data_IF_660101986743
#
_entry.id   IF_660101986743
#
_cell.length_a   1.000
_cell.length_b   1.000
_cell.length_c   1.000
_cell.angle_alpha   90.00
_cell.angle_beta   90.00
_cell.angle_gamma   90.00
#
_symmetry.space_group_name_H-M   'P 1'
#
loop_
_entity.id
_entity.type
_entity.pdbx_description
1 polymer ?
#
# COMPACT_ATOMS: atom_id res chain seq x y z
N UNK A 1 17.45 3.26 29.17
CA UNK A 1 16.26 3.42 28.99
C UNK A 1 16.00 3.38 27.25
N UNK A 2 14.50 2.37 27.41
CA UNK A 2 14.36 2.47 25.49
C UNK A 2 13.90 3.60 25.11
N UNK A 3 14.57 3.96 23.61
CA UNK A 3 14.54 5.17 22.83
C UNK A 3 12.83 5.27 22.09
N UNK A 4 12.10 5.81 22.53
CA UNK A 4 10.21 6.36 22.05
C UNK A 4 10.45 6.88 21.03
N UNK A 5 9.35 6.78 20.03
CA UNK A 5 9.30 7.83 18.86
C UNK A 5 7.38 8.02 19.13
N UNK A 6 7.18 9.21 18.96
CA UNK A 6 5.69 9.53 18.42
C UNK A 6 5.21 9.68 16.83
N UNK A 7 4.65 8.65 16.27
CA UNK A 7 3.54 8.65 15.19
C UNK A 7 2.65 8.91 14.70
N UNK A 8 2.54 9.35 13.51
CA UNK A 8 0.88 9.91 13.08
C UNK A 8 -0.49 8.61 13.40
N UNK A 9 0.35 7.59 13.07
CA UNK A 9 -0.63 6.20 12.71
C UNK A 9 -0.29 5.25 13.58
N UNK A 10 0.82 5.06 14.10
CA UNK A 10 1.41 4.25 15.31
C UNK A 10 1.23 4.54 16.60
N UNK A 11 1.24 5.81 16.80
CA UNK A 11 1.35 6.67 18.11
C UNK A 11 2.61 6.34 18.85
N UNK A 12 3.15 6.06 20.03
CA UNK A 12 3.76 5.71 20.71
C UNK A 12 4.65 4.52 20.13
N UNK A 13 5.48 4.37 19.79
CA UNK A 13 6.30 2.76 19.01
C UNK A 13 8.07 2.96 19.79
N UNK A 14 8.85 1.99 19.64
CA UNK A 14 9.94 1.55 20.19
C UNK A 14 10.86 2.55 18.65
N UNK A 15 11.89 3.33 18.83
CA UNK A 15 12.83 3.72 17.93
C UNK A 15 12.88 2.85 16.73
N UNK A 16 13.17 1.41 17.60
CA UNK A 16 14.10 0.20 16.29
C UNK A 16 13.01 -0.23 15.80
N UNK A 17 11.74 -0.21 16.31
CA UNK A 17 10.58 -0.83 15.10
C UNK A 17 10.28 0.48 14.10
N UNK A 18 10.82 1.38 14.08
CA UNK A 18 10.56 2.55 13.00
C UNK A 18 11.63 2.17 11.72
N UNK A 19 11.70 2.00 10.56
CA UNK A 19 12.27 2.06 9.10
C UNK A 19 12.42 3.48 9.55
N UNK A 20 14.16 3.60 8.40
CA UNK A 20 14.80 4.72 8.45
C UNK A 20 15.77 5.31 9.52
N UNK A 21 16.40 6.22 8.97
CA UNK A 21 17.81 6.56 10.24
C UNK A 21 17.25 7.28 11.23
N UNK A 22 18.21 6.69 12.55
CA UNK A 22 17.76 6.91 13.66
C UNK A 22 18.82 8.35 13.59
N UNK A 23 18.03 9.72 13.94
CA UNK A 23 18.10 11.22 14.05
C UNK A 23 18.14 11.53 15.29
N UNK A 24 18.62 10.18 16.47
CA UNK A 24 18.46 10.96 18.12
C UNK A 24 19.57 11.08 18.25
N UNK A 25 20.13 12.52 19.26
CA UNK A 25 21.15 12.57 19.76
C UNK A 25 21.89 12.24 20.26
N UNK A 26 22.94 11.51 20.79
CA UNK A 26 24.18 10.17 21.36
C UNK A 26 23.80 11.15 22.95
N UNK A 27 23.96 12.57 23.16
CA UNK A 27 23.57 12.69 24.71
C UNK A 27 21.75 13.41 25.08
N UNK A 28 21.61 12.21 26.14
CA UNK A 28 19.69 12.04 26.01
C UNK A 28 19.91 12.68 27.59
N UNK A 29 20.28 13.20 28.31
CA UNK A 29 20.63 13.82 29.48
C UNK A 29 19.30 14.52 29.17
N UNK A 30 19.02 15.18 27.85
CA UNK A 30 17.70 16.10 28.11
C UNK A 30 16.71 15.45 27.53
N UNK A 31 16.51 14.26 27.36
CA UNK A 31 15.15 13.55 27.34
C UNK A 31 14.32 13.26 28.54
N UNK A 32 13.42 13.40 27.90
CA UNK A 32 11.98 13.02 28.83
C UNK A 32 11.54 11.70 28.95
N UNK A 33 11.38 11.07 30.52
CA UNK A 33 11.14 9.73 31.07
C UNK A 33 9.28 9.95 30.47
N UNK A 34 9.01 8.95 29.76
CA UNK A 34 7.68 8.52 29.74
C UNK A 34 7.51 7.08 30.71
N UNK A 35 6.38 6.92 31.03
CA UNK A 35 5.93 5.64 31.65
C UNK A 35 4.84 5.28 30.98
N UNK A 36 4.43 3.57 30.85
CA UNK A 36 3.40 3.13 30.42
C UNK A 36 2.11 3.84 30.49
N UNK A 37 1.27 3.86 30.08
CA UNK A 37 -0.22 4.57 30.33
C UNK A 37 0.17 6.54 30.15
N UNK A 38 1.44 6.92 30.12
CA UNK A 38 1.54 8.58 29.89
C UNK A 38 1.24 8.46 28.12
N UNK A 39 0.39 10.28 28.24
CA UNK A 39 0.34 10.31 27.07
C UNK A 39 1.13 10.91 26.26
N UNK A 40 1.65 10.87 24.90
CA UNK A 40 2.78 11.20 24.57
C UNK A 40 2.26 11.98 23.46
N UNK A 41 2.79 13.27 22.81
CA UNK A 41 2.59 13.65 21.75
C UNK A 41 4.13 14.61 20.89
N UNK A 42 4.12 14.44 19.27
CA UNK A 42 5.11 15.22 18.81
C UNK A 42 4.58 16.61 18.68
N UNK A 43 5.45 17.51 19.30
CA UNK A 43 4.80 18.98 19.32
C UNK A 43 4.75 19.37 17.97
N UNK A 44 6.37 19.08 17.20
CA UNK A 44 6.40 20.01 15.93
C UNK A 44 5.07 18.83 14.40
N UNK A 45 4.53 17.77 14.77
CA UNK A 45 3.55 17.25 14.15
C UNK A 45 2.26 16.89 15.11
N UNK A 46 1.79 17.35 16.28
CA UNK A 46 0.53 17.49 16.91
C UNK A 46 -0.84 17.82 16.21
N UNK A 47 -0.32 18.70 15.39
CA UNK A 47 -1.17 19.72 13.84
C UNK A 47 -1.86 18.43 13.12
N UNK A 48 -1.26 17.11 12.96
CA UNK A 48 -1.59 16.65 11.73
C UNK A 48 -1.98 14.98 13.11
N UNK A 49 -2.21 15.33 14.17
CA UNK A 49 -2.79 14.38 15.48
C UNK A 49 -1.50 13.36 16.06
N UNK A 50 -0.25 13.57 15.84
CA UNK A 50 0.70 12.84 15.82
C UNK A 50 0.86 12.52 17.58
N UNK A 51 0.17 11.75 18.31
CA UNK A 51 -0.07 11.48 19.44
C UNK A 51 -0.47 10.27 20.20
N UNK A 52 -0.04 9.26 20.91
CA UNK A 52 -0.44 8.46 21.48
C UNK A 52 -0.80 8.35 23.51
N UNK A 53 -0.91 7.26 23.86
CA UNK A 53 -0.83 6.65 25.01
C UNK A 53 0.41 5.25 25.11
N UNK A 54 1.53 5.72 25.47
CA UNK A 54 3.04 5.18 25.44
C UNK A 54 2.50 3.15 26.24
N UNK A 55 2.43 2.11 25.39
CA UNK A 55 2.67 1.20 26.25
C UNK A 55 3.88 0.73 26.88
N UNK A 56 4.84 1.31 26.87
CA UNK A 56 6.49 1.41 27.27
C UNK A 56 6.64 2.33 28.50
N UNK A 57 8.05 1.82 29.50
CA UNK A 57 8.27 2.95 29.83
C UNK A 57 9.55 2.84 29.20
N UNK A 58 10.58 4.47 28.70
CA UNK A 58 11.14 5.01 28.18
C UNK A 58 11.30 6.53 28.46
N UNK A 59 11.88 6.73 27.48
CA UNK A 59 12.55 8.37 26.87
C UNK A 59 12.14 8.75 25.40
N UNK A 60 12.00 10.26 25.23
CA UNK A 60 11.65 10.71 24.20
C UNK A 60 12.33 11.71 24.01
N UNK A 61 12.62 12.35 22.70
CA UNK A 61 13.56 13.45 22.55
C UNK A 61 12.75 14.91 22.88
N UNK A 62 13.41 15.82 23.15
CA UNK A 62 12.67 17.07 24.02
C UNK A 62 11.62 17.47 22.79
N UNK A 63 11.42 17.02 21.76
CA UNK A 63 10.42 17.92 20.36
C UNK A 63 9.43 17.01 21.00
N UNK A 64 9.23 15.95 21.95
CA UNK A 64 7.93 15.36 22.60
C UNK A 64 7.50 16.00 23.65
N UNK A 65 6.24 15.97 23.78
CA UNK A 65 5.64 16.30 24.89
C UNK A 65 4.89 15.25 26.14
N UNK A 66 5.29 14.95 26.91
CA UNK A 66 4.84 13.92 27.74
C UNK A 66 3.38 14.89 29.03
N UNK A 67 2.70 14.30 28.94
CA UNK A 67 1.11 14.89 29.46
C UNK A 67 0.94 13.69 30.61
N UNK A 68 0.30 14.58 32.06
CA UNK A 68 0.35 13.53 32.77
C UNK A 68 -1.46 14.44 33.09
N UNK A 69 -2.34 13.19 33.55
CA UNK A 69 -3.64 13.82 33.74
C UNK A 69 -3.57 14.13 35.56
N UNK A 70 -4.11 15.68 35.01
CA UNK A 70 -4.31 16.04 36.96
C UNK A 70 -5.76 15.63 37.57
N UNK A 71 -6.75 15.00 36.78
CA UNK A 71 -7.95 14.22 36.98
C UNK A 71 -7.96 13.03 36.76
N UNK A 72 -9.01 12.32 37.03
CA UNK A 72 -9.47 11.06 36.42
C UNK A 72 -10.13 10.91 34.49
N UNK A 73 -9.32 10.33 34.36
CA UNK A 73 -9.57 10.70 32.61
C UNK A 73 -9.22 9.33 32.35
N UNK A 74 -9.34 9.06 30.75
CA UNK A 74 -8.92 7.86 30.00
C UNK A 74 -7.74 8.02 29.30
N UNK A 75 -6.75 8.07 29.36
CA UNK A 75 -6.13 8.34 28.13
C UNK A 75 -6.26 7.89 26.82
N UNK A 76 -6.41 7.03 26.24
CA UNK A 76 -6.62 6.29 24.95
C UNK A 76 -8.52 7.22 24.48
N UNK A 77 -8.89 7.70 25.68
CA UNK A 77 -10.07 8.33 24.91
C UNK A 77 -9.02 9.65 24.72
N UNK A 78 -8.37 10.48 25.11
CA UNK A 78 -7.58 11.51 24.81
C UNK A 78 -6.88 11.44 23.58
N UNK A 79 -6.50 10.50 23.54
CA UNK A 79 -5.22 10.07 21.96
C UNK A 79 -6.50 10.13 20.89
N UNK A 80 -7.69 9.75 21.22
CA UNK A 80 -8.34 9.85 19.81
C UNK A 80 -8.99 10.79 20.05
N UNK A 81 -9.72 11.47 20.53
CA UNK A 81 -9.49 12.86 20.87
C UNK A 81 -8.67 13.77 19.84
N UNK A 82 -7.58 13.90 20.41
CA UNK A 82 -7.06 14.83 19.52
C UNK A 82 -6.49 14.05 18.29
N UNK A 83 -6.78 12.91 17.42
CA UNK A 83 -7.13 12.92 15.93
C UNK A 83 -8.72 13.51 15.45
N UNK A 84 -9.60 14.35 16.30
CA UNK A 84 -10.98 14.74 16.16
C UNK A 84 -10.15 15.90 14.89
N UNK A 85 -10.68 16.48 13.68
CA UNK A 85 -10.73 16.96 12.64
C UNK A 85 -10.98 18.55 13.33
N UNK A 86 -11.89 18.90 14.25
CA UNK A 86 -11.93 20.27 15.05
C UNK A 86 -10.98 20.77 15.87
N UNK A 87 -10.26 19.88 16.55
CA UNK A 87 -9.29 19.63 17.27
C UNK A 87 -7.59 20.09 16.83
N UNK A 88 -7.96 19.18 15.68
CA UNK A 88 -6.36 19.46 14.69
C UNK A 88 -6.41 20.60 13.78
N UNK A 89 -7.88 21.29 13.74
CA UNK A 89 -7.90 22.46 13.38
C UNK A 89 -7.16 23.22 14.34
N UNK A 90 -7.99 23.05 15.87
CA UNK A 90 -7.53 24.27 16.78
C UNK A 90 -6.04 23.94 17.09
N UNK A 91 -5.13 23.02 16.97
CA UNK A 91 -3.89 22.40 16.84
C UNK A 91 -3.63 23.29 16.06
N UNK A 92 -3.36 23.42 14.73
CA UNK A 92 -2.97 24.30 13.66
C UNK A 92 -3.01 25.76 14.23
N UNK A 93 -3.90 26.36 14.93
CA UNK A 93 -4.37 27.90 14.68
C UNK A 93 -3.16 28.18 15.93
N UNK A 94 -2.86 27.34 16.88
CA UNK A 94 -2.46 27.69 18.01
C UNK A 94 -0.74 27.10 17.65
N UNK A 95 -0.48 26.30 16.66
CA UNK A 95 1.21 25.85 16.43
C UNK A 95 1.89 27.29 15.55
N UNK A 96 2.81 27.50 16.44
CA UNK A 96 3.86 28.19 15.99
C UNK A 96 4.68 28.02 15.14
N UNK A 97 5.41 28.78 14.19
CA UNK A 97 6.23 28.67 12.96
C UNK A 97 5.97 29.54 11.40
N UNK A 98 7.04 29.91 10.88
CA UNK A 98 6.60 30.70 9.59
C UNK A 98 5.99 29.13 8.58
N UNK A 99 6.01 28.42 8.45
CA UNK A 99 6.14 27.06 7.52
C UNK A 99 5.62 26.25 8.02
N UNK A 100 4.75 25.49 7.30
CA UNK A 100 3.86 23.82 8.08
C UNK A 100 5.47 22.88 8.65
N UNK A 101 6.45 22.78 8.11
CA UNK A 101 7.23 22.62 8.47
C UNK A 101 8.05 22.40 9.77
N UNK A 102 7.73 23.87 10.07
CA UNK A 102 8.21 24.44 11.33
C UNK A 102 7.15 24.57 12.40
N UNK A 103 5.91 23.95 12.10
CA UNK A 103 5.21 24.34 13.05
C UNK A 103 5.13 23.35 14.34
N UNK A 104 4.79 24.50 15.24
CA UNK A 104 5.25 23.60 16.62
C UNK A 104 4.16 23.88 17.99
N UNK A 105 3.87 22.93 18.26
CA UNK A 105 2.48 23.07 19.87
C UNK A 105 3.11 22.64 20.84
N UNK A 106 3.70 24.07 21.63
CA UNK A 106 3.84 23.88 23.00
C UNK A 106 3.07 23.64 24.09
N UNK A 107 3.21 23.07 25.01
CA UNK A 107 2.25 22.98 26.17
C UNK A 107 1.83 24.21 26.40
N UNK A 108 2.26 25.75 26.67
CA UNK A 108 1.68 26.68 27.05
C UNK A 108 0.67 27.00 26.23
N UNK A 109 0.66 26.38 24.80
CA UNK A 109 -0.40 26.76 23.72
C UNK A 109 -1.60 25.42 23.90
N UNK A 110 -1.69 24.56 23.76
CA UNK A 110 -2.01 23.47 23.92
C UNK A 110 -2.82 23.60 25.12
N UNK A 111 -2.09 23.98 26.55
CA UNK A 111 -3.21 23.87 27.62
C UNK A 111 -4.57 24.90 27.70
N UNK A 112 -4.41 25.66 26.75
CA UNK A 112 -5.08 27.05 26.27
C UNK A 112 -6.55 26.84 25.71
N UNK A 113 -6.49 25.40 25.28
CA UNK A 113 -7.69 24.87 24.17
C UNK A 113 -8.62 24.00 25.10
N UNK A 114 -9.60 24.86 25.05
CA UNK A 114 -10.87 24.47 25.80
C UNK A 114 -11.66 22.82 24.99
N UNK A 115 -11.62 21.64 25.95
CA UNK A 115 -12.48 20.36 25.47
C UNK A 115 -13.91 20.19 26.52
N UNK A 116 -14.67 19.57 25.90
CA UNK A 116 -15.55 19.11 26.73
C UNK A 116 -15.29 17.83 26.81
N UNK A 117 -15.79 17.14 28.39
CA UNK A 117 -15.82 15.67 28.08
C UNK A 117 -16.75 15.24 28.64
N UNK A 118 -17.10 13.67 28.39
CA UNK A 118 -18.32 12.83 29.14
C UNK A 118 -17.72 12.46 30.55
N UNK A 119 -18.35 11.60 31.46
CA UNK A 119 -18.01 10.80 32.34
C UNK A 119 -17.12 9.97 31.86
N UNK A 120 -15.99 9.76 32.99
CA UNK A 120 -15.21 8.93 32.79
C UNK A 120 -15.19 7.03 31.99
N UNK A 121 -16.86 7.12 32.80
CA UNK A 121 -16.94 5.97 32.03
C UNK A 121 -17.72 5.72 30.63
N UNK A 122 -17.95 6.68 29.92
CA UNK A 122 -18.30 6.86 28.75
C UNK A 122 -16.67 7.03 27.96
N UNK A 123 -15.93 7.81 28.10
CA UNK A 123 -14.62 7.98 28.09
C UNK A 123 -14.18 6.41 27.80
N UNK A 124 -14.44 5.40 28.99
CA UNK A 124 -13.68 4.33 28.65
C UNK A 124 -14.14 3.71 27.99
N UNK A 125 -16.03 3.60 27.66
CA UNK A 125 -16.63 3.12 26.52
C UNK A 125 -16.05 3.59 25.08
N UNK A 126 -15.58 4.50 24.82
CA UNK A 126 -15.23 4.80 23.66
C UNK A 126 -14.01 4.65 23.67
N UNK A 127 -13.09 4.72 24.49
CA UNK A 127 -11.53 4.27 24.30
C UNK A 127 -11.66 2.90 23.95
N UNK A 128 -12.22 2.40 24.59
CA UNK A 128 -12.31 0.49 24.18
C UNK A 128 -13.28 0.11 23.07
N UNK A 129 -13.94 0.70 22.46
CA UNK A 129 -14.31 0.68 20.97
C UNK A 129 -13.38 0.99 19.96
N UNK A 130 -12.90 2.06 20.27
CA UNK A 130 -11.57 2.72 18.77
C UNK A 130 -10.84 1.52 19.41
N UNK A 131 -10.13 1.27 20.03
CA UNK A 131 -8.67 0.54 20.51
C UNK A 131 -9.21 -1.40 19.93
N UNK A 132 -10.33 -1.46 20.76
CA UNK A 132 -10.80 -2.69 19.49
C UNK A 132 -10.63 -2.85 18.28
N UNK A 133 -11.55 -1.28 17.63
CA UNK A 133 -10.68 -1.56 15.94
C UNK A 133 -10.21 -1.37 15.27
N UNK A 134 -8.96 -0.44 16.36
CA UNK A 134 -7.89 -0.68 15.68
C UNK A 134 -7.05 -2.01 15.08
N UNK A 135 -7.01 -3.01 17.02
CA UNK A 135 -7.04 -4.41 16.77
C UNK A 135 -7.44 -4.98 15.54
N UNK A 136 -8.36 -4.84 15.50
CA UNK A 136 -9.01 -5.33 14.04
C UNK A 136 -8.34 -4.93 13.42
N UNK A 137 -8.02 -3.66 12.98
CA UNK A 137 -7.53 -3.11 11.10
C UNK A 137 -6.23 -3.85 11.55
N UNK A 138 -5.25 -3.70 12.79
CA UNK A 138 -4.18 -3.99 12.29
C UNK A 138 -4.15 -5.47 11.78
N UNK A 139 -4.93 -6.78 12.47
CA UNK A 139 -5.00 -7.81 12.12
C UNK A 139 -5.26 -8.12 10.60
N UNK A 140 -5.79 -7.08 9.97
CA UNK A 140 -6.94 -6.91 8.32
C UNK A 140 -5.37 -6.85 8.36
N UNK A 141 -4.92 -5.97 8.18
CA UNK A 141 -3.48 -5.40 7.75
C UNK A 141 -2.77 -6.79 7.60
N UNK A 142 -2.61 -7.27 8.55
CA UNK A 142 -1.55 -8.70 9.04
C UNK A 142 -1.99 -9.55 7.85
N UNK A 143 -2.79 -10.41 7.74
CA UNK A 143 -3.93 -10.71 6.76
C UNK A 143 -3.48 -10.80 5.54
N UNK A 144 -3.75 -9.30 4.90
CA UNK A 144 -3.23 -8.85 3.49
C UNK A 144 -2.03 -9.01 2.88
N UNK A 145 -1.24 -9.16 3.93
CA UNK A 145 0.41 -8.68 3.48
C UNK A 145 0.53 -10.80 3.95
N UNK A 146 0.48 -10.95 4.67
CA UNK A 146 0.52 -12.81 4.70
C UNK A 146 -0.07 -13.33 3.67
N UNK A 147 -1.76 -12.88 2.81
CA UNK A 147 -2.03 -13.53 1.87
C UNK A 147 -1.43 -13.15 0.44
N UNK A 148 -0.63 -11.93 0.23
CA UNK A 148 0.13 -12.15 -0.44
C UNK A 148 1.50 -12.37 -0.70
N UNK A 149 2.10 -12.43 0.62
CA UNK A 149 3.35 -12.91 0.54
C UNK A 149 3.00 -14.59 0.02
N UNK A 150 1.98 -15.24 0.66
CA UNK A 150 1.43 -16.74 0.58
C UNK A 150 1.56 -16.74 -0.66
N UNK A 151 0.60 -15.96 -1.75
CA UNK A 151 0.64 -15.74 -3.73
C UNK A 151 1.81 -15.88 -4.14
N UNK A 152 3.18 -15.14 -3.46
CA UNK A 152 3.99 -15.32 -4.24
C UNK A 152 4.71 -16.96 -4.21
N UNK A 153 4.83 -17.26 -2.73
CA UNK A 153 5.41 -18.82 -2.63
C UNK A 153 4.72 -20.01 -3.72
N UNK A 154 3.31 -19.64 -3.77
CA UNK A 154 2.47 -20.34 -4.33
C UNK A 154 3.02 -19.92 -6.13
N UNK A 155 2.78 -19.04 -6.24
CA UNK A 155 3.36 -18.40 -7.86
C UNK A 155 4.61 -19.49 -7.96
N UNK A 156 5.77 -19.21 -7.15
CA UNK A 156 6.78 -20.21 -7.39
C UNK A 156 7.06 -21.57 -7.38
N UNK A 157 6.09 -22.22 -6.61
CA UNK A 157 5.78 -23.73 -6.10
C UNK A 157 5.28 -23.88 -7.92
N UNK A 158 3.94 -23.48 -8.46
CA UNK A 158 3.29 -24.05 -9.41
C UNK A 158 4.14 -23.65 -10.84
N UNK A 159 4.70 -22.74 -10.91
CA UNK A 159 5.71 -22.27 -12.43
C UNK A 159 6.69 -22.80 -12.15
N UNK A 160 7.56 -23.08 -11.22
CA UNK A 160 8.66 -23.96 -10.67
C UNK A 160 8.99 -25.15 -10.26
N UNK A 161 8.12 -25.84 -9.61
CA UNK A 161 8.21 -27.46 -9.50
C UNK A 161 6.82 -28.46 -10.32
N UNK A 162 5.24 -27.83 -10.33
CA UNK A 162 4.77 -28.08 -10.81
C UNK A 162 4.65 -28.36 -12.62
N UNK A 163 4.89 -27.47 -13.13
CA UNK A 163 5.34 -27.27 -14.28
C UNK A 163 6.85 -28.23 -15.03
N UNK A 164 7.98 -28.45 -13.79
CA UNK A 164 8.53 -29.25 -14.61
C UNK A 164 8.31 -31.02 -13.94
N UNK A 165 6.98 -31.13 -13.46
CA UNK A 165 7.17 -32.50 -13.10
C UNK A 165 6.97 -33.65 -14.29
N UNK A 166 7.09 -34.32 -14.14
CA UNK A 166 6.94 -35.69 -15.05
C UNK A 166 5.67 -35.37 -15.64
N UNK A 167 4.90 -35.78 -14.87
CA UNK A 167 3.51 -35.56 -15.41
C UNK A 167 2.85 -34.73 -16.01
N UNK A 168 3.76 -33.28 -15.91
CA UNK A 168 2.83 -32.44 -16.28
C UNK A 168 2.88 -32.20 -18.11
N UNK A 169 3.63 -32.74 -18.86
CA UNK A 169 4.17 -32.85 -20.21
C UNK A 169 4.00 -31.30 -20.63
N UNK A 170 5.18 -30.75 -20.31
CA UNK A 170 5.65 -29.76 -20.38
C UNK A 170 6.29 -29.08 -21.83
N UNK A 171 6.31 -28.27 -22.63
CA UNK A 171 7.13 -28.01 -23.77
C UNK A 171 7.56 -26.77 -23.34
N UNK A 172 9.09 -26.29 -23.90
CA UNK A 172 9.58 -25.27 -23.89
C UNK A 172 9.41 -24.20 -24.64
N UNK A 173 9.09 -23.20 -24.92
CA UNK A 173 8.92 -21.84 -25.61
C UNK A 173 10.09 -20.75 -25.67
N UNK A 174 10.31 -20.24 -26.22
CA UNK A 174 10.48 -18.76 -26.35
C UNK A 174 9.16 -17.73 -25.64
N UNK A 175 9.61 -16.85 -24.94
CA UNK A 175 8.45 -16.12 -24.77
C UNK A 175 8.00 -14.85 -25.78
N UNK A 176 8.66 -14.74 -27.01
CA UNK A 176 7.95 -14.58 -28.53
C UNK A 176 7.03 -15.74 -29.18
N UNK A 177 6.93 -16.86 -28.98
CA UNK A 177 6.94 -17.57 -29.22
C UNK A 177 4.57 -18.32 -28.58
N UNK A 178 4.86 -17.45 -27.40
CA UNK A 178 3.71 -17.91 -26.15
C UNK A 178 2.98 -16.59 -26.32
N UNK A 179 3.58 -15.19 -26.23
CA UNK A 179 2.96 -14.09 -26.21
C UNK A 179 3.61 -12.74 -27.28
N UNK A 180 3.03 -12.06 -27.65
CA UNK A 180 3.28 -11.31 -28.71
C UNK A 180 3.19 -10.02 -28.28
N UNK A 181 3.76 -8.66 -28.46
CA UNK A 181 3.63 -7.31 -28.29
C UNK A 181 2.65 -6.44 -29.09
N UNK A 182 1.19 -6.05 -28.63
CA UNK A 182 0.31 -5.63 -29.58
C UNK A 182 1.34 -4.10 -30.19
N UNK A 183 0.65 -3.95 -31.24
CA UNK A 183 1.59 -2.94 -31.92
C UNK A 183 0.55 -2.13 -32.36
N UNK A 184 -0.97 -2.46 -32.26
CA UNK A 184 -2.06 -1.19 -32.52
C UNK A 184 -1.36 0.12 -31.99
N UNK A 185 -1.67 1.03 -32.55
CA UNK A 185 -1.89 2.31 -31.94
C UNK A 185 -3.06 2.99 -31.38
N UNK A 186 -3.20 3.64 -30.91
CA UNK A 186 -4.87 4.30 -30.91
C UNK A 186 -4.69 5.83 -30.77
N UNK A 187 -4.89 6.93 -31.66
CA UNK A 187 -4.96 8.17 -31.17
C UNK A 187 -6.15 8.77 -30.40
N UNK A 188 -6.40 10.22 -29.89
CA UNK A 188 -7.12 10.79 -29.25
C UNK A 188 -7.79 11.12 -30.28
N UNK A 189 -7.61 11.69 -31.24
CA UNK A 189 -8.51 12.41 -32.66
C UNK A 189 -9.23 11.18 -33.42
N UNK A 190 -9.38 10.24 -32.66
CA UNK A 190 -10.23 8.94 -33.67
C UNK A 190 -11.34 9.15 -33.28
N UNK A 191 -11.63 10.01 -32.56
CA UNK A 191 -13.19 10.07 -32.11
C UNK A 191 -14.07 8.42 -31.25
N UNK A 192 -13.04 7.50 -31.31
CA UNK A 192 -14.08 6.63 -30.32
C UNK A 192 -13.16 6.98 -29.28
N UNK A 193 -13.51 6.26 -28.17
CA UNK A 193 -13.76 6.60 -26.64
C UNK A 193 -13.01 5.19 -25.96
N UNK A 194 -12.08 4.95 -25.05
CA UNK A 194 -11.92 3.85 -24.63
C UNK A 194 -11.45 4.34 -23.25
N UNK A 195 -11.33 3.41 -21.85
CA UNK A 195 -10.92 3.35 -20.54
C UNK A 195 -9.19 3.87 -21.09
N UNK A 196 -8.43 4.18 -20.85
CA UNK A 196 -7.21 4.77 -20.89
C UNK A 196 -6.41 4.48 -19.30
N UNK A 197 -5.81 3.45 -19.48
CA UNK A 197 -4.79 3.43 -18.42
C UNK A 197 -3.87 3.22 -18.23
N UNK A 198 -2.84 4.51 -17.47
CA UNK A 198 -1.81 5.07 -17.12
C UNK A 198 -0.77 4.33 -16.07
N UNK A 199 0.32 4.23 -16.17
CA UNK A 199 0.81 3.03 -14.67
C UNK A 199 0.51 3.37 -13.61
N UNK A 200 -0.14 4.94 -12.98
CA UNK A 200 -0.59 5.09 -11.90
C UNK A 200 -1.67 4.27 -11.31
N UNK A 201 -2.94 3.94 -12.54
CA UNK A 201 -3.50 2.96 -12.28
C UNK A 201 -3.84 1.99 -12.14
N UNK A 202 -2.45 1.40 -12.40
CA UNK A 202 -2.21 -0.17 -11.91
C UNK A 202 -1.50 -0.05 -10.66
N UNK A 203 -2.48 -1.00 -9.14
CA UNK A 203 -1.97 -1.01 -8.36
C UNK A 203 -0.76 -2.39 -8.33
N UNK A 204 0.09 -1.46 -7.65
CA UNK A 204 1.99 -2.61 -7.23
C UNK A 204 1.94 -3.94 -7.20
N UNK A 205 1.86 -4.68 -7.60
CA UNK A 205 2.01 -6.35 -6.55
C UNK A 205 0.72 -6.94 -6.67
N UNK A 206 -0.19 -6.57 -7.69
CA UNK A 206 -2.23 -7.01 -6.59
C UNK A 206 -2.44 -7.48 -8.03
N UNK A 207 -2.18 -6.42 -9.16
CA UNK A 207 -2.87 -6.76 -10.79
C UNK A 207 -4.09 -5.45 -10.98
N UNK A 208 -4.67 -4.93 -9.84
CA UNK A 208 -5.63 -4.07 -9.80
C UNK A 208 -5.66 -2.85 -10.04
N UNK A 209 -6.92 -2.85 -10.83
CA UNK A 209 -6.99 -1.43 -11.66
C UNK A 209 -7.54 -0.54 -10.86
N UNK A 210 -7.07 0.91 -10.01
CA UNK A 210 -7.37 1.60 -9.59
C UNK A 210 -8.36 2.84 -10.16
N UNK A 211 -8.60 2.61 -11.24
CA UNK A 211 -9.42 4.00 -12.23
C UNK A 211 -9.02 3.55 -13.44
N UNK A 212 -9.46 4.66 -14.13
CA UNK A 212 -9.03 5.10 -15.92
C UNK A 212 -8.97 6.50 -16.09
N UNK A 213 -9.14 7.02 -17.03
CA UNK A 213 -9.13 8.13 -17.85
C UNK A 213 -9.65 7.91 -18.92
N UNK A 214 -10.23 8.80 -19.51
CA UNK A 214 -11.25 8.63 -20.84
C UNK A 214 -9.91 8.96 -22.11
N UNK A 215 -9.74 7.68 -22.55
CA UNK A 215 -8.94 8.30 -24.04
C UNK A 215 -8.78 9.25 -24.77
N UNK A 216 -9.70 10.26 -24.78
CA UNK A 216 -10.68 11.55 -25.39
C UNK A 216 -9.65 12.85 -24.34
N UNK A 217 -9.24 12.58 -23.76
CA UNK A 217 -8.71 13.84 -22.58
C UNK A 217 -7.13 13.36 -22.44
N UNK A 218 -6.15 12.48 -23.49
CA UNK A 218 -5.30 12.67 -23.80
C UNK A 218 -4.75 12.89 -24.97
N UNK A 219 -2.83 13.68 -24.48
CA UNK A 219 -2.54 14.39 -25.80
C UNK A 219 -1.60 13.48 -26.21
N UNK A 220 -1.25 12.21 -25.83
CA UNK A 220 -0.80 11.58 -26.73
C UNK A 220 -1.00 10.27 -27.32
N UNK A 221 -0.32 9.31 -28.11
CA UNK A 221 -0.45 8.35 -28.71
C UNK A 221 -0.40 7.58 -27.73
N UNK A 222 -1.07 6.56 -27.66
CA UNK A 222 -1.45 5.24 -26.50
C UNK A 222 -1.75 4.23 -27.97
N UNK A 223 -1.21 2.59 -26.74
CA UNK A 223 -1.57 1.36 -27.54
C UNK A 223 -2.77 0.90 -27.32
N UNK A 224 -3.25 0.62 -28.12
CA UNK A 224 -4.48 -0.31 -27.69
C UNK A 224 -3.98 -1.57 -27.26
N UNK A 225 -5.45 -1.89 -26.60
CA UNK A 225 -5.44 -2.85 -25.97
C UNK A 225 -6.63 -3.79 -25.73
N UNK A 226 -6.92 -5.17 -26.13
CA UNK A 226 -8.31 -6.34 -26.77
C UNK A 226 -8.33 -7.02 -24.97
N UNK A 227 -10.04 -7.00 -25.27
CA UNK A 227 -10.15 -8.40 -23.88
C UNK A 227 -9.44 -9.37 -24.17
N UNK A 228 -8.42 -9.83 -22.87
CA UNK A 228 -7.84 -10.69 -23.68
C UNK A 228 -6.23 -10.71 -22.97
N UNK A 229 -5.94 -9.11 -23.12
CA UNK A 229 -4.38 -8.60 -23.07
C UNK A 229 -3.82 -8.65 -21.98
N UNK A 230 -2.77 -9.21 -21.84
CA UNK A 230 -2.11 -9.04 -20.69
C UNK A 230 -1.17 -8.00 -20.51
N UNK A 231 -1.12 -6.79 -19.72
CA UNK A 231 -0.30 -5.57 -19.56
C UNK A 231 0.40 -5.82 -18.62
N UNK A 232 1.94 -5.01 -18.98
CA UNK A 232 2.91 -5.05 -18.17
C UNK A 232 3.60 -3.89 -18.24
N UNK A 233 3.96 -2.89 -17.28
CA UNK A 233 3.95 -1.89 -17.01
C UNK A 233 5.66 -2.05 -17.36
N UNK A 234 6.55 -1.67 -18.60
CA UNK A 234 7.92 -1.99 -19.17
C UNK A 234 8.97 -0.96 -18.02
N UNK A 235 8.28 0.48 -17.61
CA UNK A 235 9.03 1.48 -17.02
C UNK A 235 9.28 0.98 -15.43
N UNK A 236 10.22 1.18 -15.12
CA UNK A 236 10.57 0.66 -13.37
C UNK A 236 9.72 -1.37 -13.40
N UNK A 237 10.76 -2.09 -13.51
CA UNK A 237 9.63 -3.30 -13.83
C UNK A 237 9.40 -3.80 -12.62
N UNK A 238 10.37 -3.46 -11.48
CA UNK A 238 10.38 -4.00 -10.14
C UNK A 238 9.48 -3.55 -9.72
N UNK A 239 8.58 -2.45 -10.12
CA UNK A 239 7.15 -1.98 -9.14
C UNK A 239 6.19 -2.71 -9.57
N UNK A 240 6.39 -4.33 -10.48
CA UNK A 240 5.12 -4.73 -10.28
C UNK A 240 4.34 -5.02 -10.99
N UNK A 241 4.19 -3.85 -11.79
CA UNK A 241 2.73 -3.17 -12.79
C UNK A 241 2.14 -4.39 -13.25
N UNK A 242 1.50 -4.94 -13.54
CA UNK A 242 0.94 -5.50 -14.29
C UNK A 242 -0.94 -5.35 -14.13
N UNK A 243 -1.68 -6.06 -15.35
CA UNK A 243 -2.79 -6.04 -15.23
C UNK A 243 -3.50 -6.90 -16.13
N UNK A 244 -4.91 -7.78 -15.71
CA UNK A 244 -5.52 -8.35 -17.25
C UNK A 244 -6.57 -7.23 -17.56
N UNK A 245 -6.83 -7.40 -19.08
CA UNK A 245 -7.47 -6.82 -19.47
C UNK A 245 -8.78 -7.23 -19.88
N UNK A 246 -9.59 -6.88 -19.00
CA UNK A 246 -11.55 -7.41 -19.27
C UNK A 246 -12.28 -7.21 -20.37
N UNK A 247 -12.06 -5.72 -20.82
CA UNK A 247 -12.26 -5.35 -22.06
C UNK A 247 -11.14 -4.81 -23.42
N UNK A 248 -12.05 -4.08 -24.25
CA UNK A 248 -11.13 -3.29 -24.98
C UNK A 248 -10.79 -1.61 -23.80
N UNK A 249 -9.37 -1.46 -24.40
CA UNK A 249 -8.46 -0.29 -23.32
C UNK A 249 -7.98 0.41 -24.46
N UNK A 250 -7.05 1.45 -24.01
CA UNK A 250 -5.83 1.93 -24.19
C UNK A 250 -4.87 2.30 -23.16
N UNK A 251 -3.98 2.25 -23.45
CA UNK A 251 -2.40 2.01 -22.31
C UNK A 251 -2.03 2.86 -22.98
N UNK A 252 -0.99 3.50 -21.82
CA UNK A 252 0.72 4.20 -22.11
C UNK A 252 1.26 3.90 -22.73
N UNK A 253 2.26 4.03 -23.09
CA UNK A 253 3.31 3.85 -24.04
C UNK A 253 4.45 3.06 -22.94
N UNK A 254 4.39 3.35 -21.82
CA UNK A 254 5.24 2.81 -20.81
C UNK A 254 4.29 1.39 -20.47
N UNK A 255 3.49 0.77 -20.69
CA UNK A 255 2.69 -0.28 -20.85
C UNK A 255 3.35 -1.19 -22.20
N UNK A 256 3.19 -2.51 -21.97
CA UNK A 256 3.42 -3.13 -23.23
C UNK A 256 1.84 -4.22 -22.77
N UNK A 257 1.05 -4.84 -24.11
CA UNK A 257 0.20 -5.34 -24.40
C UNK A 257 0.77 -6.57 -24.63
N UNK A 258 0.55 -7.50 -24.18
CA UNK A 258 0.74 -8.63 -25.05
C UNK A 258 -0.59 -9.84 -25.23
N UNK A 259 -0.50 -10.44 -26.27
CA UNK A 259 -1.19 -11.30 -26.98
C UNK A 259 -1.02 -12.49 -26.63
N UNK A 260 -1.96 -13.20 -26.16
CA UNK A 260 -1.64 -14.64 -25.85
C UNK A 260 -1.63 -15.32 -27.11
N UNK A 261 -0.71 -16.55 -27.71
CA UNK A 261 -0.90 -17.50 -28.28
C UNK A 261 -1.78 -18.65 -28.31
N UNK A 262 -1.37 -19.27 -28.86
CA UNK A 262 -2.82 -20.71 -28.47
C UNK A 262 -1.59 -21.32 -27.73
N UNK A 263 -0.53 -21.21 -27.38
CA UNK A 263 0.12 -22.38 -26.41
C UNK A 263 -0.38 -22.20 -25.13
N UNK A 264 -0.59 -20.81 -24.87
CA UNK A 264 -0.90 -20.27 -23.25
C UNK A 264 -2.71 -19.72 -23.49
N UNK A 265 -3.67 -19.69 -22.28
CA UNK A 265 -4.54 -19.09 -21.81
C UNK A 265 -4.47 -17.67 -21.65
N UNK A 266 -4.90 -17.17 -21.83
CA UNK A 266 -4.43 -15.45 -21.40
C UNK A 266 -4.38 -15.43 -19.55
N UNK A 267 -5.53 -16.18 -18.38
CA UNK A 267 -5.12 -15.86 -17.75
C UNK A 267 -3.79 -16.48 -17.12
N UNK A 268 -3.36 -17.70 -17.95
CA UNK A 268 -2.14 -18.37 -17.53
C UNK A 268 -0.75 -17.28 -17.76
N UNK A 269 -0.57 -16.78 -19.11
CA UNK A 269 0.13 -15.86 -19.11
C UNK A 269 0.33 -14.65 -18.58
N UNK A 270 -0.70 -13.67 -17.65
CA UNK A 270 -1.21 -13.30 -16.21
C UNK A 270 -0.75 -13.60 -15.38
N UNK A 271 0.07 -14.64 -15.13
CA UNK A 271 0.05 -15.26 -13.71
C UNK A 271 1.84 -15.48 -14.13
N UNK A 272 2.26 -15.63 -15.40
CA UNK A 272 3.69 -16.15 -15.83
C UNK A 272 4.49 -14.58 -15.91
N UNK A 273 3.62 -13.56 -15.90
CA UNK A 273 4.68 -12.19 -16.16
C UNK A 273 4.50 -11.68 -15.04
N UNK A 274 3.75 -12.24 -13.38
CA UNK A 274 4.28 -12.20 -12.13
C UNK A 274 5.30 -12.94 -11.42
N UNK A 275 5.89 -13.68 -11.98
CA UNK A 275 6.62 -14.86 -11.60
C UNK A 275 8.26 -14.21 -11.32
N UNK A 276 9.02 -14.55 -10.75
CA UNK A 276 10.54 -14.22 -10.17
C UNK A 276 11.15 -14.26 -11.72
N UNK A 277 11.07 -15.53 -12.35
CA UNK A 277 11.92 -15.64 -13.29
C UNK A 277 11.49 -14.73 -14.67
N UNK A 278 10.23 -14.41 -14.63
CA UNK A 278 9.79 -12.87 -15.99
C UNK A 278 10.40 -11.63 -15.54
N UNK A 279 10.31 -11.39 -13.91
CA UNK A 279 10.53 -10.25 -13.09
C UNK A 279 12.06 -9.75 -13.50
N UNK A 280 12.35 -10.78 -13.35
CA UNK A 280 14.55 -11.16 -13.26
C UNK A 280 15.08 -10.43 -14.43
N UNK A 281 14.23 -11.41 -15.71
CA UNK A 281 14.57 -10.62 -17.02
C UNK A 281 14.13 -8.99 -17.40
N UNK A 282 13.33 -9.54 -16.86
CA UNK A 282 12.34 -7.90 -17.32
C UNK A 282 13.06 -6.61 -16.66
N UNK A 283 13.79 -6.87 -15.31
CA UNK A 283 14.48 -6.33 -14.64
C UNK A 283 16.49 -6.03 -15.27
N UNK A 284 16.69 -6.53 -16.38
CA UNK A 284 17.75 -6.07 -16.85
C UNK A 284 17.82 -5.42 -18.01
N UNK A 285 18.50 -4.32 -17.34
CA UNK A 285 17.98 -3.20 -18.32
C UNK A 285 19.26 -2.24 -18.73
N UNK A 286 19.90 -1.33 -19.19
CA UNK A 286 20.73 -0.41 -19.55
C UNK A 286 21.00 0.65 -19.06
N UNK A 287 20.32 1.03 -18.27
CA UNK A 287 19.40 2.45 -17.42
C UNK A 287 19.70 2.09 -15.63
N UNK A 288 19.97 2.92 -14.94
CA UNK A 288 20.32 3.61 -13.30
C UNK A 288 19.19 4.75 -13.06
N UNK A 289 18.90 5.57 -13.74
CA UNK A 289 18.01 6.27 -13.08
C UNK A 289 16.63 5.84 -13.56
N UNK A 290 16.12 5.57 -14.70
CA UNK A 290 14.71 5.18 -14.84
C UNK A 290 14.88 3.78 -15.57
N UNK A 291 14.92 2.96 -15.27
CA UNK A 291 15.38 1.52 -15.62
C UNK A 291 13.90 1.17 -16.71
N UNK A 292 14.02 0.11 -17.60
CA UNK A 292 12.72 -0.29 -18.62
C UNK A 292 13.30 -1.57 -18.79
N UNK A 293 12.19 -2.84 -18.24
CA UNK A 293 12.39 -4.12 -19.64
C UNK A 293 12.39 -3.34 -21.01
N UNK A 294 13.53 -3.93 -21.48
CA UNK A 294 13.97 -4.34 -22.87
C UNK A 294 13.24 -5.40 -23.64
N UNK A 295 12.21 -5.38 -24.80
CA UNK A 295 11.66 -6.72 -25.09
C UNK A 295 13.07 -7.59 -25.99
N UNK A 296 14.25 -7.13 -26.19
CA UNK A 296 14.85 -8.43 -26.53
C UNK A 296 15.52 -9.21 -25.93
N UNK A 297 15.66 -8.98 -24.29
CA UNK A 297 16.24 -9.62 -23.27
C UNK A 297 14.89 -10.86 -22.85
N UNK A 298 13.24 -10.38 -23.21
CA UNK A 298 12.52 -10.94 -22.72
C UNK A 298 12.07 -12.28 -23.78
N UNK A 299 11.99 -11.41 -24.96
CA UNK A 299 11.57 -12.50 -26.36
C UNK A 299 12.54 -13.41 -26.48
N UNK A 300 13.35 -13.80 -26.18
CA UNK A 300 14.14 -14.98 -26.06
C UNK A 300 14.45 -15.88 -25.15
N UNK A 301 13.87 -15.83 -23.94
CA UNK A 301 14.17 -16.11 -22.49
C UNK A 301 13.10 -17.56 -22.62
N UNK A 302 13.43 -18.69 -22.19
CA UNK A 302 12.69 -20.04 -22.49
C UNK A 302 11.87 -20.09 -21.35
N UNK A 303 10.59 -20.60 -21.48
CA UNK A 303 9.41 -20.55 -20.21
C UNK A 303 9.05 -21.82 -20.72
N UNK A 304 8.86 -23.26 -19.68
CA UNK A 304 8.14 -24.41 -19.53
C UNK A 304 7.00 -23.94 -19.44
N UNK A 305 6.10 -24.69 -20.27
CA UNK A 305 4.79 -24.29 -20.74
C UNK A 305 4.00 -25.51 -20.58
N UNK A 306 3.13 -25.61 -19.77
CA UNK A 306 2.14 -27.12 -19.35
C UNK A 306 0.99 -27.42 -20.32
N UNK A 307 0.56 -28.38 -20.65
CA UNK A 307 -0.73 -28.59 -21.58
C UNK A 307 -1.55 -27.48 -20.89
N UNK A 308 -2.71 -27.16 -21.44
CA UNK A 308 -3.72 -26.65 -20.73
C UNK A 308 -4.62 -27.07 -20.07
N UNK A 309 -5.10 -28.20 -20.09
CA UNK A 309 -6.04 -28.40 -18.73
C UNK A 309 -4.83 -28.83 -17.29
N UNK A 310 -3.26 -28.11 -16.98
CA UNK A 310 -2.33 -27.96 -16.17
C UNK A 310 -2.58 -26.47 -16.01
N UNK A 311 -2.66 -25.78 -17.19
CA UNK A 311 -2.83 -23.95 -16.96
C UNK A 311 -3.70 -24.12 -16.51
N UNK A 312 -5.11 -24.24 -16.86
CA UNK A 312 -6.42 -24.15 -16.39
C UNK A 312 -6.25 -24.37 -14.66
N UNK A 313 -5.94 -25.82 -14.03
CA UNK A 313 -5.67 -26.00 -12.67
C UNK A 313 -4.98 -24.76 -12.07
N UNK A 314 -3.86 -24.25 -12.24
CA UNK A 314 -2.99 -23.13 -11.98
C UNK A 314 -3.53 -22.09 -11.82
N UNK A 315 -4.29 -21.58 -12.82
CA UNK A 315 -5.58 -20.18 -13.13
C UNK A 315 -6.31 -20.36 -11.97
N UNK A 316 -6.78 -21.31 -11.71
CA UNK A 316 -8.25 -21.60 -10.49
C UNK A 316 -7.57 -21.30 -9.24
N UNK A 317 -6.47 -22.10 -9.11
CA UNK A 317 -5.96 -22.31 -7.74
C UNK A 317 -5.54 -20.28 -7.69
N UNK A 318 -4.66 -19.99 -8.32
CA UNK A 318 -4.29 -18.81 -7.78
C UNK A 318 -5.44 -17.25 -8.35
N UNK A 319 -6.43 -17.46 -9.42
CA UNK A 319 -7.89 -16.66 -9.18
C UNK A 319 -8.32 -16.83 -7.47
N UNK A 320 -8.10 -17.88 -7.13
CA UNK A 320 -9.02 -18.14 -5.81
C UNK A 320 -8.01 -17.09 -4.61
N UNK A 321 -6.92 -17.62 -4.76
CA UNK A 321 -6.01 -16.55 -3.74
C UNK A 321 -6.22 -15.30 -4.24
N UNK A 322 -6.04 -14.35 -5.34
CA UNK A 322 -6.51 -13.43 -5.76
C UNK A 322 -7.75 -12.35 -5.39
N UNK A 323 -8.68 -12.96 -6.10
CA UNK A 323 -10.44 -12.93 -4.57
C UNK A 323 -10.05 -12.57 -3.49
N UNK A 324 -9.52 -13.61 -2.66
CA UNK A 324 -9.12 -14.06 -1.38
C UNK A 324 -8.37 -12.54 -0.73
N UNK A 325 -7.17 -12.18 -1.63
CA UNK A 325 -6.37 -11.07 -1.33
C UNK A 325 -7.63 -9.57 -1.63
N UNK A 326 -8.09 -9.21 -2.66
CA UNK A 326 -9.43 -8.78 -3.34
C UNK A 326 -9.99 -8.45 -2.12
N UNK A 327 -11.07 -9.54 -1.55
CA UNK A 327 -11.85 -9.34 -0.39
C UNK A 327 -11.44 -8.87 0.60
N UNK A 328 -10.11 -9.58 1.12
CA UNK A 328 -9.76 -8.80 2.43
C UNK A 328 -8.77 -7.48 2.51
N UNK A 329 -8.65 -7.19 1.16
CA UNK A 329 -8.48 -6.15 0.74
C UNK A 329 -9.42 -4.62 0.86
N UNK A 330 -10.84 -5.11 0.68
CA UNK A 330 -11.57 -4.35 0.82
C UNK A 330 -11.90 -4.19 1.94
N UNK A 331 -12.29 -5.35 2.72
CA UNK A 331 -11.81 -4.96 4.16
C UNK A 331 -11.60 -4.54 4.84
N UNK A 332 -10.54 -4.36 4.72
CA UNK A 332 -9.67 -3.32 5.30
C UNK A 332 -9.69 -1.98 4.62
N UNK A 333 -9.61 -1.73 3.89
CA UNK A 333 -10.29 -0.18 3.34
C UNK A 333 -11.39 0.10 4.12
N UNK A 334 -12.77 -0.62 3.80
CA UNK A 334 -13.66 -0.15 4.79
C UNK A 334 -13.31 0.16 5.93
N UNK A 335 -13.00 -0.86 6.97
CA UNK A 335 -12.68 -0.77 8.29
C UNK A 335 -12.27 0.38 8.33
N UNK A 336 -10.79 1.16 7.85
CA UNK A 336 -10.02 2.30 7.72
C UNK A 336 -11.19 3.49 7.95
N UNK A 337 -12.00 3.29 7.12
CA UNK A 337 -13.35 4.45 6.44
C UNK A 337 -14.54 4.49 7.93
N UNK A 338 -14.50 3.45 8.25
CA UNK A 338 -15.43 3.12 9.39
C UNK A 338 -14.89 3.84 10.81
N UNK A 339 -13.78 3.42 11.18
CA UNK A 339 -12.82 4.42 12.14
C UNK A 339 -12.50 5.62 12.02
N UNK A 340 -12.53 6.08 10.78
CA UNK A 340 -12.48 7.49 10.53
C UNK A 340 -13.81 8.55 10.52
N UNK A 341 -14.61 7.65 10.21
CA UNK A 341 -16.55 8.56 10.10
C UNK A 341 -16.75 8.25 11.93
N UNK A 342 -16.40 7.41 12.68
CA UNK A 342 -16.35 7.76 14.17
C UNK A 342 -15.70 8.12 14.64
N UNK A 343 -14.64 9.05 14.46
CA UNK A 343 -13.78 9.44 15.18
C UNK A 343 -14.74 11.25 14.76
N UNK A 344 -15.42 11.60 13.73
CA UNK A 344 -16.09 12.88 13.61
C UNK A 344 -17.17 12.57 14.41
N UNK A 345 -17.89 11.12 14.50
CA UNK A 345 -19.23 11.49 14.84
C UNK A 345 -19.33 11.09 16.69
N UNK A 346 -18.15 10.20 16.80
CA UNK A 346 -17.76 10.18 18.43
C UNK A 346 -17.75 11.56 19.54
N UNK A 347 -16.92 12.81 18.74
CA UNK A 347 -16.25 13.83 19.80
C UNK A 347 -17.10 14.73 18.80
N UNK A 348 -18.14 15.05 19.10
CA UNK A 348 -19.37 16.29 18.47
C UNK A 348 -19.12 17.42 18.92
#
# INVERSE_FOLDING_TARGET
MELLSVTMNGGVMQRSEIEGKDNSSEDKSNYKVVRKGDMVYNSMRMWQGANGVSPYDGIVSPAYTVLTAKLPICNEYFAALFKNYKLINEFKKNSQGMTSDTWNLKYPQIKTIKVYLPRVTEQEKVASLLVTLDKRIAAQATLVEQLKKYKRGLLSYVFEEMTLSDDADSTTYHFSEIAQRRKEKYSPDSGVEYPCIELEHIEQGTGRLLGSVSSTTQSSIKTAARSGDVLFGKLRPYLRKFAFAEQDIVCSSEIWAFIPSEYVIPQYLYYLVQTEHFLRVANISSGTKMPRAEWANIEKEPFDIPCILIQEKIVSILEAIDKKICTSGDSLRMLINFRKGLLQQLFI
#
